data_IF_986498218337
#
_entry.id   IF_986498218337
#
_cell.length_a   1.000
_cell.length_b   1.000
_cell.length_c   1.000
_cell.angle_alpha   90.00
_cell.angle_beta   90.00
_cell.angle_gamma   90.00
#
_symmetry.space_group_name_H-M   'P 1'
#
loop_
_entity.id
_entity.type
_entity.pdbx_description
1 polymer ?
#
# COMPACT_ATOMS: atom_id res chain seq x y z
N UNK A 1 -16.54 -24.70 4.69
CA UNK A 1 -15.12 -23.89 4.03
C UNK A 1 -15.88 -22.18 3.78
N UNK A 2 -17.86 -22.59 3.21
CA UNK A 2 -18.20 -21.26 2.85
C UNK A 2 -18.19 -20.25 3.97
N UNK A 3 -18.01 -20.73 5.82
CA UNK A 3 -18.05 -19.56 6.38
C UNK A 3 -16.66 -19.30 6.63
N UNK A 4 -15.34 -19.63 6.17
CA UNK A 4 -14.39 -19.23 6.29
C UNK A 4 -14.29 -18.19 5.12
N UNK A 5 -14.41 -18.72 3.99
CA UNK A 5 -14.53 -18.00 2.87
C UNK A 5 -15.07 -16.38 2.81
N UNK A 6 -16.64 -16.54 3.79
CA UNK A 6 -17.57 -15.60 3.69
C UNK A 6 -16.79 -14.59 5.00
N UNK A 7 -15.87 -15.40 5.96
CA UNK A 7 -14.88 -14.14 6.89
C UNK A 7 -14.20 -13.60 6.12
N UNK A 8 -13.63 -14.12 5.73
CA UNK A 8 -12.01 -13.20 4.87
C UNK A 8 -12.61 -12.25 3.74
N UNK A 9 -13.84 -12.54 3.31
CA UNK A 9 -14.14 -11.77 2.19
C UNK A 9 -14.92 -10.36 3.24
N UNK A 10 -15.53 -10.47 3.99
CA UNK A 10 -16.04 -9.64 5.11
C UNK A 10 -14.86 -8.70 5.99
N UNK A 11 -13.44 -9.46 6.36
CA UNK A 11 -12.27 -9.10 6.82
C UNK A 11 -11.58 -7.95 5.45
N UNK A 12 -11.24 -8.56 4.99
CA UNK A 12 -10.76 -7.67 3.25
C UNK A 12 -12.04 -6.44 2.97
N UNK A 13 -13.21 -6.50 3.05
CA UNK A 13 -13.62 -5.77 2.67
C UNK A 13 -13.84 -4.29 3.48
N UNK A 14 -14.33 -4.80 4.97
CA UNK A 14 -13.28 -3.68 5.87
C UNK A 14 -12.05 -2.85 5.58
N UNK A 15 -11.12 -3.66 5.31
CA UNK A 15 -9.81 -2.82 5.12
C UNK A 15 -9.64 -2.09 3.79
N UNK A 16 -10.52 -2.26 2.84
CA UNK A 16 -10.44 -1.50 2.35
C UNK A 16 -11.59 -0.18 2.24
N UNK A 17 -12.46 -0.32 2.96
CA UNK A 17 -13.67 0.76 2.99
C UNK A 17 -13.57 1.39 4.70
N UNK A 18 -12.91 0.94 5.11
CA UNK A 18 -12.50 1.49 6.55
C UNK A 18 -11.48 3.00 6.88
N UNK A 19 -10.68 3.07 6.28
CA UNK A 19 -10.17 4.21 6.10
C UNK A 19 -11.36 5.40 5.52
N UNK A 20 -11.67 5.53 4.56
CA UNK A 20 -12.75 5.70 3.99
C UNK A 20 -14.17 6.23 5.24
N UNK A 21 -14.70 4.85 5.69
CA UNK A 21 -15.79 5.44 6.16
C UNK A 21 -15.41 5.82 7.52
N UNK A 22 -14.41 5.27 8.20
CA UNK A 22 -13.94 5.94 9.48
C UNK A 22 -14.14 7.53 9.65
N UNK A 23 -13.30 7.94 8.93
CA UNK A 23 -12.74 9.22 8.60
C UNK A 23 -13.96 9.88 8.50
N UNK A 24 -15.02 9.80 8.00
CA UNK A 24 -16.40 10.44 7.44
C UNK A 24 -17.40 10.14 8.86
N UNK A 25 -17.16 8.66 9.68
CA UNK A 25 -17.78 8.53 10.49
C UNK A 25 -17.15 9.50 11.83
N UNK A 26 -16.29 9.71 12.25
CA UNK A 26 -15.16 10.71 12.97
C UNK A 26 -15.86 11.90 12.54
N UNK A 27 -15.50 12.51 11.34
CA UNK A 27 -15.67 13.91 11.26
C UNK A 27 -17.61 13.94 11.40
N UNK A 28 -18.23 13.13 11.22
CA UNK A 28 -19.53 13.50 11.69
C UNK A 28 -19.62 13.48 13.18
N UNK A 29 -19.05 12.79 14.21
CA UNK A 29 -18.88 12.93 15.01
C UNK A 29 -18.10 14.15 16.15
N UNK A 30 -17.55 14.84 15.11
CA UNK A 30 -16.44 16.22 16.07
C UNK A 30 -17.09 17.38 15.08
N UNK A 31 -17.51 16.94 14.22
CA UNK A 31 -17.79 18.97 13.51
C UNK A 31 -19.97 18.77 13.74
N UNK A 32 -20.42 17.65 14.04
CA UNK A 32 -21.54 17.60 14.20
C UNK A 32 -22.56 18.15 13.09
N UNK A 33 -22.12 18.09 12.19
CA UNK A 33 -22.73 18.76 10.76
C UNK A 33 -22.83 17.47 9.82
N UNK A 34 -23.90 17.15 10.04
CA UNK A 34 -24.42 15.19 9.23
C UNK A 34 -24.33 15.56 7.55
N UNK A 35 -24.29 16.76 7.37
CA UNK A 35 -24.29 17.35 5.66
C UNK A 35 -22.95 16.60 5.13
N UNK A 36 -21.76 17.18 5.21
CA UNK A 36 -20.90 16.63 5.25
C UNK A 36 -20.57 15.41 4.74
N UNK A 37 -20.62 14.08 5.90
CA UNK A 37 -20.46 12.77 5.72
C UNK A 37 -21.55 11.67 5.20
N UNK A 38 -22.81 13.02 4.99
CA UNK A 38 -23.71 12.29 3.98
C UNK A 38 -23.61 12.41 2.58
N UNK A 39 -22.59 13.38 2.44
CA UNK A 39 -22.18 13.56 0.68
C UNK A 39 -21.51 12.78 0.24
N UNK A 40 -20.18 12.69 1.30
CA UNK A 40 -19.14 11.23 1.17
C UNK A 40 -19.35 10.65 1.10
N UNK A 41 -20.60 9.47 2.17
CA UNK A 41 -21.39 8.49 2.12
C UNK A 41 -22.25 8.21 0.35
N UNK A 42 -22.93 9.39 -0.20
CA UNK A 42 -23.62 9.00 -1.14
C UNK A 42 -22.24 8.81 -2.13
N UNK A 43 -21.10 9.94 -2.73
CA UNK A 43 -20.47 9.95 -3.51
C UNK A 43 -19.67 8.54 -3.72
N UNK A 44 -19.24 7.76 -2.66
CA UNK A 44 -18.91 6.67 -2.16
C UNK A 44 -19.67 5.47 -3.09
N UNK A 45 -21.24 5.49 -2.39
CA UNK A 45 -22.32 4.65 -3.25
C UNK A 45 -22.54 4.62 -4.66
N UNK A 46 -22.46 6.46 -5.18
CA UNK A 46 -22.50 6.26 -6.36
C UNK A 46 -21.12 5.80 -7.29
N UNK A 47 -20.24 5.98 -6.70
CA UNK A 47 -18.88 5.55 -7.13
C UNK A 47 -18.91 4.14 -7.45
N UNK A 48 -19.31 3.57 -6.71
CA UNK A 48 -19.04 1.91 -6.65
C UNK A 48 -20.44 1.76 -7.52
N UNK A 49 -21.52 2.23 -7.36
CA UNK A 49 -22.46 1.84 -8.79
C UNK A 49 -23.09 1.81 -10.05
N UNK A 50 -21.78 2.96 -10.59
CA UNK A 50 -21.69 3.41 -11.25
C UNK A 50 -21.07 2.13 -12.49
N UNK A 51 -19.72 1.41 -12.02
CA UNK A 51 -19.48 0.10 -13.25
C UNK A 51 -20.48 -1.40 -13.29
N UNK A 52 -21.36 -1.04 -12.02
CA UNK A 52 -22.28 -2.33 -12.10
C UNK A 52 -23.47 -1.96 -13.18
N UNK A 53 -24.12 -0.75 -13.10
CA UNK A 53 -25.17 -0.25 -13.60
C UNK A 53 -24.57 -0.10 -14.87
N UNK A 54 -23.58 0.06 -15.27
CA UNK A 54 -22.87 0.19 -17.15
C UNK A 54 -22.82 -1.62 -17.38
N UNK A 55 -21.98 -2.11 -16.44
CA UNK A 55 -22.24 -3.35 -17.29
C UNK A 55 -23.73 -4.09 -17.11
N UNK A 56 -24.49 -3.63 -16.31
CA UNK A 56 -25.86 -4.09 -16.41
C UNK A 56 -26.79 -3.55 -17.72
N UNK A 57 -26.48 -1.90 -17.73
CA UNK A 57 -26.85 -1.78 -19.72
C UNK A 57 -26.38 -2.49 -20.67
N UNK A 58 -25.25 -2.30 -20.41
CA UNK A 58 -24.65 -2.90 -22.06
C UNK A 58 -24.35 -4.47 -21.75
N UNK A 59 -25.30 -5.75 -21.96
CA UNK A 59 -24.89 -7.04 -21.71
C UNK A 59 -23.87 -7.38 -22.75
N UNK A 60 -23.73 -7.14 -23.95
CA UNK A 60 -22.81 -7.25 -24.83
C UNK A 60 -21.11 -7.20 -24.59
N UNK A 61 -20.84 -6.52 -23.51
CA UNK A 61 -19.56 -6.10 -22.78
C UNK A 61 -19.41 -7.35 -22.10
N UNK A 62 -20.59 -7.87 -21.23
CA UNK A 62 -20.52 -8.72 -20.32
C UNK A 62 -19.94 -10.68 -21.18
N UNK A 63 -20.80 -10.37 -22.10
CA UNK A 63 -20.49 -11.41 -23.26
C UNK A 63 -19.63 -11.52 -24.10
N UNK A 64 -18.57 -10.32 -24.08
CA UNK A 64 -17.61 -9.95 -24.92
C UNK A 64 -16.08 -10.77 -23.85
N UNK A 65 -16.42 -10.70 -22.88
CA UNK A 65 -15.21 -11.50 -21.61
C UNK A 65 -15.51 -12.85 -22.04
N UNK A 66 -13.13 -13.19 -22.17
CA UNK A 66 -12.72 -14.28 -22.98
C UNK A 66 -13.15 -15.27 -21.66
N UNK A 67 -13.24 -16.02 -21.67
CA UNK A 67 -13.88 -17.66 -21.15
C UNK A 67 -12.63 -17.86 -19.81
N UNK A 68 -12.95 -18.61 -19.12
CA UNK A 68 -11.99 -18.87 -17.77
C UNK A 68 -11.18 -19.95 -18.19
N UNK A 69 -10.14 -19.44 -18.76
CA UNK A 69 -8.54 -19.90 -19.01
C UNK A 69 -7.81 -19.82 -18.50
N UNK A 70 -6.32 -19.63 -19.20
CA UNK A 70 -5.21 -19.64 -18.36
C UNK A 70 -5.01 -18.17 -17.88
N UNK A 71 -5.27 -17.28 -18.65
CA UNK A 71 -5.46 -15.59 -18.49
C UNK A 71 -6.19 -15.65 -17.18
N UNK A 72 -7.56 -16.24 -17.03
CA UNK A 72 -7.91 -15.59 -15.31
C UNK A 72 -7.38 -15.93 -14.60
N UNK A 73 -6.13 -17.37 -14.53
CA UNK A 73 -6.03 -18.34 -13.62
C UNK A 73 -4.09 -17.16 -13.51
N UNK A 74 -3.91 -16.06 -14.54
CA UNK A 74 -2.56 -15.33 -14.31
C UNK A 74 -3.23 -14.20 -13.61
N UNK A 75 -4.87 -13.27 -13.40
CA UNK A 75 -5.00 -12.77 -13.34
C UNK A 75 -5.33 -13.13 -11.76
N UNK A 76 -5.14 -14.14 -11.13
CA UNK A 76 -5.52 -14.42 -9.77
C UNK A 76 -4.58 -14.27 -8.84
N UNK A 77 -3.31 -14.66 -9.34
CA UNK A 77 -1.86 -14.59 -8.71
C UNK A 77 -1.52 -13.47 -9.11
N UNK A 78 -1.35 -12.94 -9.82
CA UNK A 78 -1.08 -11.28 -9.75
C UNK A 78 -2.25 -10.80 -8.79
N UNK A 79 -3.26 -11.35 -8.56
CA UNK A 79 -3.92 -10.33 -7.49
C UNK A 79 -3.66 -10.90 -6.13
N UNK A 80 -3.04 -12.40 -5.85
CA UNK A 80 -2.80 -12.49 -5.01
C UNK A 80 -1.60 -12.23 -4.26
N UNK A 81 0.18 -11.72 -5.17
CA UNK A 81 1.12 -10.78 -5.08
C UNK A 81 0.48 -9.38 -4.39
N UNK A 82 -0.12 -9.28 -5.14
CA UNK A 82 -0.63 -7.77 -4.83
C UNK A 82 -1.12 -7.44 -3.36
N UNK A 83 -2.36 -8.05 -3.10
CA UNK A 83 -3.05 -8.56 -1.65
C UNK A 83 -2.04 -8.89 -0.64
N UNK A 84 -1.00 -9.75 -1.36
CA UNK A 84 0.10 -9.98 -0.46
C UNK A 84 1.33 -8.77 0.09
N UNK A 85 1.36 -7.97 -0.71
CA UNK A 85 2.38 -6.46 -0.64
C UNK A 85 1.06 -5.38 -0.06
N UNK A 86 -0.36 -5.54 -0.20
CA UNK A 86 -1.33 -4.94 0.84
C UNK A 86 -1.43 -5.28 2.05
N UNK A 87 -1.47 -6.42 2.38
CA UNK A 87 -1.40 -7.26 3.97
C UNK A 87 -0.75 -6.86 4.64
N UNK A 88 1.20 -6.58 4.29
CA UNK A 88 1.90 -6.14 4.76
C UNK A 88 1.97 -4.76 5.15
N UNK A 89 1.62 -4.00 4.54
CA UNK A 89 1.43 -2.62 4.53
C UNK A 89 0.13 -2.76 6.22
N UNK A 90 -0.88 -3.34 5.97
CA UNK A 90 -1.55 -3.33 7.51
C UNK A 90 -1.10 -3.85 8.09
N UNK A 91 0.13 -4.27 8.23
CA UNK A 91 0.46 -5.29 9.08
C UNK A 91 1.60 -4.12 9.57
N UNK A 92 2.62 -3.75 8.80
CA UNK A 92 3.50 -2.38 9.46
C UNK A 92 2.86 -1.29 10.34
N UNK A 93 1.52 -1.23 9.45
CA UNK A 93 0.87 0.04 10.71
C UNK A 93 0.49 -0.60 12.41
N UNK A 94 -0.07 -1.78 12.09
CA UNK A 94 -0.35 -2.85 13.43
C UNK A 94 0.82 -2.57 14.22
N UNK A 95 1.56 -2.86 13.49
CA UNK A 95 3.50 -3.15 14.19
C UNK A 95 3.61 -1.91 15.24
N UNK A 96 3.45 -1.10 14.46
CA UNK A 96 3.62 0.68 14.89
C UNK A 96 3.04 1.06 15.60
N UNK A 97 1.59 0.54 15.30
CA UNK A 97 0.21 1.05 16.65
C UNK A 97 0.58 0.36 17.84
N UNK A 98 1.15 -0.59 17.95
CA UNK A 98 1.40 -2.03 19.24
C UNK A 98 2.87 -1.46 19.81
N UNK A 99 3.78 -1.12 18.91
CA UNK A 99 5.41 -0.91 19.38
C UNK A 99 5.90 -2.24 19.57
N UNK A 100 5.60 -3.51 18.16
CA UNK A 100 6.34 -4.64 18.19
C UNK A 100 7.68 -4.16 18.06
N UNK A 101 8.30 -3.22 16.34
CA UNK A 101 9.34 -3.39 16.28
C UNK A 101 9.76 -4.76 15.11
N UNK A 102 8.86 -5.16 14.68
CA UNK A 102 9.36 -6.67 13.89
C UNK A 102 9.59 -6.01 12.94
N UNK A 103 8.11 -5.31 11.68
CA UNK A 103 8.01 -4.48 10.91
C UNK A 103 8.55 -3.03 10.20
N UNK A 104 10.05 -3.38 10.72
CA UNK A 104 11.14 -2.23 10.42
C UNK A 104 10.94 -1.80 8.92
N UNK A 105 11.23 -0.78 8.73
CA UNK A 105 11.31 0.51 6.90
C UNK A 105 12.16 -0.92 6.66
N UNK A 106 13.31 -1.45 6.43
CA UNK A 106 14.46 -2.39 6.02
C UNK A 106 13.74 -3.43 5.71
N UNK A 107 13.20 -4.05 7.16
CA UNK A 107 12.59 -5.60 6.61
C UNK A 107 11.09 -5.44 5.61
N UNK A 108 10.23 -4.41 5.95
CA UNK A 108 9.17 -3.89 5.22
C UNK A 108 9.40 -3.77 3.42
N UNK A 109 10.61 -3.28 3.60
CA UNK A 109 11.45 -2.48 2.08
C UNK A 109 11.60 -4.47 1.14
N UNK A 110 12.60 -4.53 2.17
CA UNK A 110 13.18 -6.31 1.60
C UNK A 110 11.76 -6.70 0.96
N UNK A 111 10.71 -7.25 2.09
CA UNK A 111 9.49 -8.01 1.80
C UNK A 111 8.95 -7.61 0.38
N UNK A 112 9.21 -6.23 -0.12
CA UNK A 112 7.89 -5.74 -0.90
C UNK A 112 8.89 -6.39 -2.28
N UNK A 113 10.26 -5.80 -2.20
CA UNK A 113 11.24 -6.13 -3.13
C UNK A 113 11.23 -7.74 -4.02
N UNK A 114 11.07 -8.73 -2.42
CA UNK A 114 10.82 -9.81 -3.00
C UNK A 114 9.87 -10.43 -3.78
N UNK A 115 8.27 -9.66 -3.01
CA UNK A 115 7.25 -9.96 -3.78
C UNK A 115 7.24 -9.37 -5.14
N UNK A 116 7.20 -8.04 -5.51
CA UNK A 116 7.32 -7.96 -6.55
C UNK A 116 8.90 -8.28 -7.54
N UNK A 117 9.44 -8.50 -7.23
CA UNK A 117 10.76 -9.43 -8.25
C UNK A 117 10.26 -10.84 -8.32
N UNK A 118 9.53 -11.63 -7.57
CA UNK A 118 8.79 -12.88 -7.80
C UNK A 118 7.60 -12.74 -8.37
N UNK A 119 6.59 -11.48 -8.58
CA UNK A 119 5.89 -11.03 -9.60
C UNK A 119 6.47 -10.73 -10.71
N UNK A 120 7.51 -10.18 -11.28
CA UNK A 120 8.38 -10.18 -12.32
C UNK A 120 8.40 -11.14 -12.73
N UNK A 121 9.19 -12.67 -11.93
CA UNK A 121 9.68 -13.79 -12.38
C UNK A 121 8.37 -14.51 -12.80
N UNK A 122 7.44 -14.38 -12.02
CA UNK A 122 6.18 -15.00 -12.75
C UNK A 122 5.17 -14.58 -13.80
N UNK A 123 5.55 -13.72 -14.07
CA UNK A 123 5.16 -13.02 -15.32
C UNK A 123 5.86 -13.09 -16.38
N UNK A 124 7.69 -13.10 -16.49
CA UNK A 124 8.64 -13.82 -17.51
C UNK A 124 8.00 -15.32 -17.78
N UNK A 125 6.80 -16.39 -16.70
CA UNK A 125 6.60 -17.68 -17.25
C UNK A 125 8.07 -18.45 -16.31
N UNK A 126 8.75 -17.93 -15.69
CA UNK A 126 9.90 -18.57 -14.91
C UNK A 126 9.35 -19.53 -13.61
N UNK A 127 7.80 -18.86 -13.18
CA UNK A 127 7.52 -19.96 -11.79
C UNK A 127 5.98 -20.07 -12.76
N UNK A 128 5.85 -21.43 -12.28
CA UNK A 128 4.56 -21.89 -12.80
C UNK A 128 3.50 -22.69 -11.49
N UNK A 129 2.22 -22.43 -11.63
CA UNK A 129 1.54 -22.37 -10.46
C UNK A 129 0.76 -24.44 -10.87
N UNK A 130 0.25 -24.88 -9.64
CA UNK A 130 -0.29 -25.95 -10.20
C UNK A 130 -1.62 -25.86 -11.32
N UNK A 131 -2.00 -24.89 -11.55
CA UNK A 131 -3.24 -24.58 -11.87
C UNK A 131 -3.14 -23.54 -13.55
N UNK A 132 -1.74 -23.30 -13.49
CA UNK A 132 -1.64 -22.81 -14.86
C UNK A 132 -1.08 -23.62 -16.15
N UNK A 133 -1.65 -22.93 -17.07
CA UNK A 133 -1.85 -23.60 -18.35
C UNK A 133 -0.08 -23.18 -19.20
N UNK A 134 0.64 -24.21 -20.09
CA UNK A 134 1.80 -23.71 -20.29
C UNK A 134 1.80 -22.57 -21.64
N UNK A 135 2.63 -21.54 -21.22
CA UNK A 135 2.76 -20.77 -21.82
C UNK A 135 4.45 -21.03 -22.82
N UNK A 136 4.51 -21.20 -23.90
CA UNK A 136 5.18 -21.54 -24.76
C UNK A 136 6.47 -19.74 -24.89
N UNK A 137 5.71 -18.86 -25.34
CA UNK A 137 6.00 -17.63 -25.57
C UNK A 137 5.31 -16.68 -24.67
N UNK A 138 5.80 -15.82 -23.91
CA UNK A 138 5.42 -14.31 -23.21
C UNK A 138 4.95 -13.86 -23.82
N UNK A 139 3.51 -12.90 -23.70
CA UNK A 139 3.07 -12.39 -24.63
C UNK A 139 3.78 -10.76 -23.85
N UNK A 140 3.43 -9.79 -25.43
CA UNK A 140 3.52 -8.91 -25.18
C UNK A 140 3.13 -8.03 -23.87
N UNK A 141 1.66 -7.79 -23.77
CA UNK A 141 1.15 -7.49 -22.51
C UNK A 141 2.16 -7.96 -21.15
N UNK A 142 2.08 -9.46 -20.65
CA UNK A 142 2.49 -9.57 -19.78
C UNK A 142 4.29 -9.39 -19.30
N UNK A 143 4.80 -9.08 -20.74
CA UNK A 143 6.24 -8.65 -20.70
C UNK A 143 6.02 -7.54 -19.92
N UNK A 144 5.53 -6.25 -20.63
CA UNK A 144 5.06 -4.74 -19.90
C UNK A 144 4.94 -5.08 -18.69
N UNK A 145 4.11 -5.46 -18.37
CA UNK A 145 3.43 -6.15 -16.19
C UNK A 145 4.47 -6.03 -15.93
N UNK A 146 5.82 -7.16 -16.30
CA UNK A 146 6.81 -8.02 -16.16
C UNK A 146 7.58 -6.53 -15.49
N UNK A 147 7.97 -6.46 -16.74
CA UNK A 147 8.90 -5.06 -16.47
C UNK A 147 8.67 -4.14 -15.28
N UNK A 148 7.18 -3.41 -15.70
CA UNK A 148 7.16 -2.70 -14.81
C UNK A 148 7.10 -3.20 -12.88
N UNK A 149 6.50 -4.13 -12.91
CA UNK A 149 7.01 -5.03 -11.75
C UNK A 149 8.47 -5.15 -10.95
N UNK A 150 9.49 -5.65 -12.10
CA UNK A 150 10.52 -5.91 -11.97
C UNK A 150 11.26 -4.20 -11.63
N UNK A 151 10.95 -2.97 -12.87
CA UNK A 151 11.46 -1.75 -12.64
C UNK A 151 11.06 -1.39 -10.94
N UNK A 152 9.68 -1.43 -10.55
CA UNK A 152 9.67 -1.58 -9.18
C UNK A 152 9.95 -1.35 -8.48
N UNK A 153 10.36 -2.82 -7.79
CA UNK A 153 11.46 -3.66 -7.30
C UNK A 153 12.79 -2.96 -7.15
N UNK A 154 13.36 -3.01 -8.78
CA UNK A 154 14.69 -2.02 -8.81
C UNK A 154 14.58 -0.92 -7.90
N UNK A 155 13.09 0.15 -8.31
CA UNK A 155 13.38 1.54 -7.44
C UNK A 155 13.25 1.17 -6.29
N UNK A 156 12.84 0.42 -5.84
CA UNK A 156 12.64 0.45 -4.01
C UNK A 156 14.50 -0.18 -3.34
N UNK A 157 15.02 -1.12 -4.15
CA UNK A 157 16.02 -1.01 -3.52
C UNK A 157 17.21 0.05 -3.29
N UNK A 158 17.32 1.10 -3.57
CA UNK A 158 18.25 2.38 -2.92
C UNK A 158 17.07 2.40 -1.23
N UNK A 159 16.34 2.11 -1.33
CA UNK A 159 15.38 2.67 -0.29
C UNK A 159 16.12 1.68 1.43
N UNK A 160 16.60 0.60 0.89
CA UNK A 160 17.69 -0.21 2.13
C UNK A 160 18.32 0.93 2.43
N UNK A 161 19.24 1.34 1.85
CA UNK A 161 20.49 2.40 2.19
C UNK A 161 19.84 3.96 2.60
N UNK A 162 18.79 4.17 2.75
CA UNK A 162 17.86 5.31 3.46
C UNK A 162 17.39 6.23 2.56
N UNK A 163 17.53 5.83 0.98
CA UNK A 163 16.85 6.83 0.12
C UNK A 163 15.55 6.94 0.42
N UNK A 164 14.87 8.37 0.21
CA UNK A 164 13.49 8.59 0.09
C UNK A 164 12.87 8.48 -0.89
N UNK A 165 12.37 7.20 -0.74
CA UNK A 165 11.36 6.31 -1.57
C UNK A 165 9.62 7.16 -1.65
N UNK A 166 9.98 8.64 -2.58
CA UNK A 166 8.85 9.17 -2.45
C UNK A 166 7.41 8.18 -3.32
N UNK A 167 7.57 7.92 -4.03
CA UNK A 167 6.63 6.69 -4.59
C UNK A 167 6.04 5.77 -3.74
N UNK A 168 6.50 5.32 -2.57
CA UNK A 168 5.68 4.51 -1.76
C UNK A 168 5.79 4.99 -0.10
N UNK A 169 5.85 6.34 0.06
CA UNK A 169 6.19 6.89 0.75
C UNK A 169 4.64 7.35 1.56
N UNK A 170 3.52 7.07 1.12
CA UNK A 170 2.17 6.71 1.92
C UNK A 170 2.15 5.48 2.07
N UNK A 171 2.53 4.09 1.98
CA UNK A 171 2.76 3.18 2.32
C UNK A 171 3.73 2.57 3.51
N UNK A 172 5.04 2.75 2.96
CA UNK A 172 6.19 2.45 3.53
C UNK A 172 6.42 2.91 5.20
N UNK A 173 7.19 2.49 6.40
CA UNK A 173 7.10 2.86 7.34
C UNK A 173 8.07 4.23 7.25
N UNK A 174 7.30 4.79 8.37
CA UNK A 174 8.68 5.98 8.65
C UNK A 174 10.15 6.10 9.04
N UNK A 175 11.25 6.70 8.49
CA UNK A 175 12.41 6.83 8.34
C UNK A 175 12.88 6.57 9.70
N UNK A 176 12.76 6.76 10.70
CA UNK A 176 12.96 6.57 12.20
C UNK A 176 13.11 5.33 12.76
N UNK A 177 12.42 4.25 11.80
CA UNK A 177 12.51 2.78 12.10
C UNK A 177 13.49 2.33 11.16
N UNK A 178 14.30 3.23 10.23
CA UNK A 178 15.71 2.52 10.10
C UNK A 178 16.21 2.18 10.58
N UNK A 179 17.20 1.27 10.90
CA UNK A 179 18.12 0.95 11.50
C UNK A 179 19.56 1.29 10.45
N UNK A 180 19.57 0.73 9.30
CA UNK A 180 20.96 0.89 8.19
C UNK A 180 20.14 2.03 7.62
N UNK A 181 20.77 3.59 7.74
CA UNK A 181 20.83 4.72 6.85
C UNK A 181 21.98 5.17 6.50
N UNK A 182 22.74 5.40 5.26
CA UNK A 182 24.10 5.80 4.71
C UNK A 182 24.17 7.25 5.01
N UNK A 183 22.69 7.85 4.73
CA UNK A 183 22.65 9.31 5.17
C UNK A 183 22.51 9.96 6.23
N UNK A 184 23.56 10.06 6.85
CA UNK A 184 23.33 10.65 8.81
C UNK A 184 23.49 11.83 8.11
N UNK A 185 22.52 12.55 7.20
CA UNK A 185 21.77 14.18 7.91
C UNK A 185 20.34 14.39 8.11
N UNK A 186 20.17 13.28 8.72
CA UNK A 186 18.95 14.03 10.01
C UNK A 186 19.29 15.08 11.13
N UNK A 187 19.42 15.94 10.88
CA UNK A 187 19.50 16.87 11.94
C UNK A 187 18.65 16.78 13.36
N UNK A 188 18.87 15.80 13.97
CA UNK A 188 17.55 15.70 14.95
C UNK A 188 17.46 16.89 16.18
N UNK A 189 16.47 17.30 16.54
CA UNK A 189 16.78 18.63 17.59
C UNK A 189 17.50 18.04 18.54
N UNK A 190 18.08 19.31 18.85
CA UNK A 190 18.69 19.12 20.09
C UNK A 190 18.22 18.99 21.13
N UNK A 191 17.05 19.39 21.26
CA UNK A 191 15.97 19.42 22.35
C UNK A 191 14.46 19.23 21.64
N UNK A 192 13.88 17.91 22.60
CA UNK A 192 12.60 18.10 22.64
C UNK A 192 11.67 18.69 22.92
N UNK A 193 11.86 19.54 23.82
CA UNK A 193 11.46 20.99 24.96
C UNK A 193 11.98 22.04 24.10
N UNK A 194 11.03 22.60 23.65
CA UNK A 194 10.70 24.06 23.63
C UNK A 194 11.37 25.07 24.71
N UNK A 195 11.12 25.33 26.08
CA UNK A 195 11.80 25.75 26.85
C UNK A 195 13.70 25.43 27.24
N UNK A 196 13.38 24.36 26.90
CA UNK A 196 15.17 23.80 27.34
C UNK A 196 16.01 24.34 25.86
N UNK A 197 15.24 24.27 25.10
CA UNK A 197 15.81 24.47 23.66
C UNK A 197 15.89 25.97 23.38
N UNK A 198 14.78 26.91 23.30
CA UNK A 198 14.59 28.40 23.65
C UNK A 198 15.84 28.56 24.71
N UNK A 199 16.05 27.96 25.95
CA UNK A 199 17.38 28.80 26.89
C UNK A 199 18.16 28.76 26.55
N UNK A 200 18.83 26.94 26.09
CA UNK A 200 20.02 26.69 25.11
C UNK A 200 20.53 27.89 23.87
N UNK A 201 18.92 28.18 23.41
CA UNK A 201 19.55 29.20 21.99
C UNK A 201 20.20 30.75 22.98
N UNK A 202 19.42 30.86 23.60
CA UNK A 202 19.58 32.36 24.51
C UNK A 202 20.92 31.98 24.87
N UNK A 203 21.16 31.59 25.46
CA UNK A 203 23.28 31.34 25.94
C UNK A 203 23.67 31.38 24.82
N UNK A 204 24.23 30.74 24.08
CA UNK A 204 24.84 30.48 23.00
C UNK A 204 24.77 31.28 21.71
N UNK A 205 23.77 32.18 21.50
CA UNK A 205 23.73 33.76 21.15
C UNK A 205 23.23 32.69 19.60
N UNK A 206 23.15 31.35 19.39
CA UNK A 206 22.25 30.89 17.80
C UNK A 206 20.79 31.26 17.93
N UNK A 207 20.59 31.61 16.29
CA UNK A 207 19.17 31.44 15.94
C UNK A 207 18.67 29.93 16.07
N UNK A 208 17.09 30.07 16.15
CA UNK A 208 16.20 28.99 16.19
C UNK A 208 15.54 28.35 15.29
N UNK A 209 15.31 27.53 15.14
CA UNK A 209 15.00 27.05 13.67
C UNK A 209 13.72 25.84 14.75
N UNK A 210 12.50 25.87 14.45
CA UNK A 210 11.31 24.72 14.97
C UNK A 210 10.97 23.89 14.03
N UNK A 211 11.30 22.84 14.39
CA UNK A 211 10.31 21.69 13.11
C UNK A 211 9.31 20.86 13.86
N UNK A 212 8.05 21.18 12.69
CA UNK A 212 6.84 20.34 13.80
C UNK A 212 6.31 19.22 12.79
N UNK A 213 7.35 18.76 12.51
CA UNK A 213 7.10 16.86 11.64
C UNK A 213 7.05 16.05 12.40
#
# INVERSE_FOLDING_TARGET
SIFFMAFTLALVSFSCTGPIIGTLLVDAATSGNILAPAIGMFGFAFALAIPFALFAIFPSWLQSMPKSGGWLNSVKVVLGFLELALALKFLSVADLAYGWGILDREVFVVLWIVIFAMLGFYLLGKIKFPHDSDVPYVSVPRLFMAIISLAFAIYMIPGLWGAPLKAISAFAPPMYTQDFNLYEGEVHAQFLDYESGMAHAARTGKPVLIDFS
#
